data_IF_135040955874
#
_entry.id   IF_135040955874
#
_cell.length_a   1.000
_cell.length_b   1.000
_cell.length_c   1.000
_cell.angle_alpha   90.00
_cell.angle_beta   90.00
_cell.angle_gamma   90.00
#
_symmetry.space_group_name_H-M   'P 1'
#
loop_
_entity.id
_entity.type
_entity.pdbx_description
1 polymer ?
#
# COMPACT_ATOMS: atom_id res chain seq x y z
N UNK A 1 7.86 -46.30 -63.70
CA UNK A 1 7.50 -45.10 -63.38
C UNK A 1 6.00 -44.79 -62.60
N UNK A 2 5.83 -44.31 -61.52
CA UNK A 2 4.75 -44.42 -60.99
C UNK A 2 4.60 -42.62 -61.07
N UNK A 3 3.46 -42.90 -62.54
CA UNK A 3 2.68 -41.46 -62.21
C UNK A 3 1.86 -40.77 -61.23
N UNK A 4 2.53 -40.08 -60.22
CA UNK A 4 1.94 -39.58 -59.43
C UNK A 4 0.70 -38.53 -59.34
N UNK A 5 -0.14 -38.59 -58.35
CA UNK A 5 -1.06 -37.04 -58.95
C UNK A 5 -0.85 -36.04 -58.43
N UNK A 6 -0.30 -34.79 -59.21
CA UNK A 6 -0.14 -33.72 -58.97
C UNK A 6 -1.34 -32.85 -57.44
N UNK A 7 -2.11 -33.34 -57.53
CA UNK A 7 -3.26 -32.67 -56.44
C UNK A 7 -2.82 -33.18 -54.70
N UNK A 8 -1.97 -33.42 -54.41
CA UNK A 8 -1.52 -34.29 -53.39
C UNK A 8 -0.40 -32.90 -52.63
N UNK A 9 0.38 -32.91 -53.91
CA UNK A 9 1.99 -31.81 -53.07
C UNK A 9 0.76 -30.83 -54.00
N UNK A 10 0.14 -30.34 -54.09
CA UNK A 10 -0.21 -28.53 -54.60
C UNK A 10 -1.17 -28.38 -53.09
N UNK A 11 -2.05 -29.22 -52.87
CA UNK A 11 -2.69 -29.20 -51.44
C UNK A 11 -1.26 -29.07 -49.63
N UNK A 12 -0.25 -29.70 -49.90
CA UNK A 12 0.36 -29.16 -49.43
C UNK A 12 0.83 -27.68 -49.00
N UNK A 13 1.01 -27.61 -50.76
CA UNK A 13 2.03 -26.04 -50.77
C UNK A 13 0.69 -25.15 -50.39
N UNK A 14 -0.55 -25.10 -50.95
CA UNK A 14 -2.07 -24.04 -50.39
C UNK A 14 -1.95 -24.19 -48.59
N UNK A 15 -1.68 -25.48 -47.64
CA UNK A 15 -1.87 -25.34 -46.78
C UNK A 15 -0.15 -24.58 -46.06
N UNK A 16 0.77 -24.91 -46.55
CA UNK A 16 2.06 -23.98 -46.07
C UNK A 16 2.17 -22.65 -46.42
N UNK A 17 1.30 -22.04 -47.62
CA UNK A 17 0.86 -20.95 -47.65
C UNK A 17 0.35 -20.34 -46.87
N UNK A 18 -0.93 -20.92 -46.33
CA UNK A 18 -1.67 -20.32 -45.66
C UNK A 18 -1.17 -20.04 -44.20
N UNK A 19 -0.40 -21.25 -43.83
CA UNK A 19 0.76 -21.36 -42.80
C UNK A 19 1.39 -19.72 -42.30
N UNK A 20 1.72 -19.71 -43.67
CA UNK A 20 2.89 -18.30 -43.35
C UNK A 20 2.24 -17.51 -43.35
N UNK A 21 1.05 -16.88 -43.85
CA UNK A 21 -0.02 -16.02 -44.04
C UNK A 21 -1.05 -15.92 -42.40
N UNK A 22 -0.98 -16.87 -41.74
CA UNK A 22 -0.97 -17.19 -40.22
C UNK A 22 -0.13 -16.82 -38.75
N UNK A 23 1.10 -17.16 -39.40
CA UNK A 23 2.38 -17.07 -38.63
C UNK A 23 2.82 -15.39 -38.77
N UNK A 24 2.67 -14.73 -40.07
CA UNK A 24 3.00 -13.26 -40.07
C UNK A 24 2.35 -12.54 -39.40
N UNK A 25 0.62 -12.72 -39.47
CA UNK A 25 -0.15 -12.01 -39.19
C UNK A 25 -0.02 -12.07 -37.59
N UNK A 26 0.23 -13.43 -36.70
CA UNK A 26 0.47 -13.30 -35.48
C UNK A 26 1.63 -12.50 -35.08
N UNK A 27 2.84 -12.73 -35.75
CA UNK A 27 3.91 -11.44 -35.57
C UNK A 27 3.55 -9.94 -35.73
N UNK A 28 2.90 -9.71 -36.57
CA UNK A 28 2.50 -8.42 -37.18
C UNK A 28 1.42 -7.86 -35.58
N UNK A 29 1.04 -9.01 -34.99
CA UNK A 29 -0.21 -8.28 -33.79
C UNK A 29 0.69 -8.51 -32.67
N UNK A 30 1.73 -9.78 -32.45
CA UNK A 30 2.57 -9.51 -31.26
C UNK A 30 3.31 -7.76 -31.52
N UNK A 31 4.27 -7.09 -32.71
CA UNK A 31 4.94 -6.65 -32.53
C UNK A 31 4.25 -5.23 -32.12
N UNK A 32 3.15 -5.44 -32.66
CA UNK A 32 1.72 -4.03 -32.69
C UNK A 32 1.84 -3.81 -31.16
N UNK A 33 1.50 -5.22 -30.19
CA UNK A 33 0.96 -4.84 -28.87
C UNK A 33 2.54 -4.72 -28.44
N UNK A 34 3.51 -4.91 -28.79
CA UNK A 34 4.77 -4.73 -28.11
C UNK A 34 5.53 -3.58 -28.32
N UNK A 35 4.97 -2.87 -29.13
CA UNK A 35 5.51 -1.26 -29.69
C UNK A 35 5.09 -0.25 -29.09
N UNK A 36 3.57 -0.34 -28.64
CA UNK A 36 3.04 0.30 -27.60
C UNK A 36 3.79 1.10 -26.80
N UNK A 37 3.74 2.29 -26.76
CA UNK A 37 4.66 3.12 -25.26
C UNK A 37 3.88 3.18 -24.18
N UNK A 38 4.33 3.05 -23.29
CA UNK A 38 3.92 3.52 -21.68
C UNK A 38 3.65 5.25 -22.01
N UNK A 39 4.31 5.81 -22.69
CA UNK A 39 4.14 7.37 -22.96
C UNK A 39 3.17 8.11 -23.85
N UNK A 40 2.16 6.55 -24.15
CA UNK A 40 0.97 6.78 -25.47
C UNK A 40 -0.16 7.10 -24.76
N UNK A 41 -0.74 8.50 -25.56
CA UNK A 41 -2.31 9.21 -24.37
C UNK A 41 -2.85 8.15 -24.49
N UNK A 42 -3.06 7.23 -25.48
CA UNK A 42 -4.17 5.99 -25.24
C UNK A 42 -3.89 4.60 -25.25
N UNK A 43 -2.25 4.68 -24.25
CA UNK A 43 -2.07 3.14 -23.84
C UNK A 43 -3.07 2.44 -23.21
N UNK A 44 -3.52 1.15 -23.41
CA UNK A 44 -4.46 0.76 -22.30
C UNK A 44 -4.16 0.29 -21.06
N UNK A 45 -5.32 -0.10 -20.69
CA UNK A 45 -5.01 -0.21 -19.15
C UNK A 45 -4.51 -1.79 -19.03
N UNK A 46 -3.51 -2.02 -18.02
CA UNK A 46 -3.28 -3.67 -17.74
C UNK A 46 -3.97 -5.05 -17.89
N UNK A 47 -5.16 -4.55 -17.42
CA UNK A 47 -6.70 -5.72 -17.61
C UNK A 47 -6.25 -5.88 -19.30
N UNK A 48 -6.60 -4.48 -19.78
CA UNK A 48 -6.81 -4.89 -21.40
C UNK A 48 -5.87 -5.22 -22.19
N UNK A 49 -4.52 -4.87 -21.16
CA UNK A 49 -3.05 -5.31 -22.11
C UNK A 49 -3.23 -7.37 -21.59
N UNK A 50 -3.45 -7.53 -20.86
CA UNK A 50 -3.44 -8.76 -20.50
C UNK A 50 -4.27 -9.57 -20.99
N UNK A 51 -5.84 -9.07 -21.17
CA UNK A 51 -6.80 -9.37 -22.44
C UNK A 51 -6.03 -9.61 -23.78
N UNK A 52 -5.23 -9.13 -24.18
CA UNK A 52 -4.79 -8.93 -25.79
C UNK A 52 -3.50 -10.28 -25.74
N UNK A 53 -2.68 -10.03 -24.51
CA UNK A 53 -1.69 -10.76 -24.75
C UNK A 53 -2.31 -12.74 -24.57
N UNK A 54 -3.29 -12.43 -23.79
CA UNK A 54 -4.11 -13.74 -23.92
C UNK A 54 -4.39 -14.48 -24.69
N UNK A 55 -5.25 -13.98 -25.90
CA UNK A 55 -5.87 -13.63 -27.27
C UNK A 55 -4.50 -14.19 -28.32
N UNK A 56 -3.38 -13.63 -28.30
CA UNK A 56 -1.82 -13.81 -28.39
C UNK A 56 -2.23 -15.41 -28.78
N UNK A 57 -1.83 -15.72 -27.32
CA UNK A 57 -1.53 -16.70 -26.75
C UNK A 57 -2.53 -17.94 -27.13
N UNK A 58 -3.58 -17.82 -27.32
CA UNK A 58 -4.55 -18.34 -28.11
C UNK A 58 -4.39 -18.87 -29.54
N UNK A 59 -3.99 -16.71 -30.19
CA UNK A 59 -3.87 -17.63 -31.77
C UNK A 59 -2.50 -18.10 -32.41
N UNK A 60 -1.71 -18.12 -30.74
CA UNK A 60 -0.55 -18.96 -30.87
C UNK A 60 -0.79 -20.26 -31.14
N UNK A 61 -1.42 -20.46 -30.12
CA UNK A 61 -1.66 -21.97 -30.05
C UNK A 61 -1.95 -23.02 -31.09
N UNK A 62 -3.47 -22.13 -31.75
CA UNK A 62 -3.85 -22.68 -33.49
C UNK A 62 -2.90 -22.66 -34.34
N UNK A 63 -1.84 -21.95 -34.20
CA UNK A 63 -0.98 -21.46 -35.31
C UNK A 63 -0.06 -22.89 -34.79
N UNK A 64 0.60 -23.53 -33.77
CA UNK A 64 0.95 -24.04 -33.05
C UNK A 64 0.69 -25.14 -33.76
N UNK A 65 -0.94 -25.77 -33.55
CA UNK A 65 -1.65 -26.50 -34.07
C UNK A 65 -1.39 -26.91 -35.42
N UNK A 66 -1.98 -25.98 -35.93
CA UNK A 66 -1.68 -25.99 -38.39
C UNK A 66 -0.23 -26.25 -37.85
N UNK A 67 1.14 -25.89 -37.64
CA UNK A 67 2.24 -26.44 -37.56
C UNK A 67 2.56 -27.87 -37.54
N UNK A 68 2.14 -28.26 -36.64
CA UNK A 68 1.55 -29.97 -36.26
C UNK A 68 1.74 -30.59 -37.40
N UNK A 69 0.39 -29.97 -37.82
CA UNK A 69 -0.50 -30.98 -38.70
C UNK A 69 0.39 -30.59 -40.22
N UNK A 70 0.87 -29.71 -40.36
CA UNK A 70 1.65 -29.68 -41.51
C UNK A 70 2.65 -30.44 -41.22
N UNK A 71 3.59 -31.05 -39.87
CA UNK A 71 4.72 -31.54 -40.57
C UNK A 71 4.56 -32.74 -40.42
N UNK A 72 3.02 -33.40 -39.99
CA UNK A 72 2.52 -34.50 -39.99
C UNK A 72 2.42 -35.54 -41.50
N UNK A 73 1.73 -33.99 -42.32
CA UNK A 73 1.42 -34.37 -43.61
C UNK A 73 3.00 -34.38 -44.36
N UNK A 74 3.61 -33.26 -43.97
CA UNK A 74 5.42 -33.16 -44.70
C UNK A 74 5.69 -34.62 -44.85
N UNK A 75 5.64 -35.58 -43.34
CA UNK A 75 6.58 -36.97 -43.01
C UNK A 75 5.38 -38.59 -44.07
N UNK A 76 4.03 -37.95 -43.84
CA UNK A 76 2.81 -38.79 -44.44
C UNK A 76 3.53 -38.67 -46.30
N UNK A 77 3.78 -37.59 -46.90
CA UNK A 77 4.02 -37.47 -48.44
C UNK A 77 5.81 -37.85 -48.42
N UNK A 78 6.27 -37.73 -47.76
CA UNK A 78 7.99 -38.13 -47.14
C UNK A 78 8.26 -39.65 -47.26
N UNK A 79 7.18 -40.34 -46.52
CA UNK A 79 6.92 -41.36 -46.63
C UNK A 79 6.28 -42.71 -47.99
N UNK A 80 5.53 -41.77 -48.80
CA UNK A 80 4.73 -41.63 -50.11
C UNK A 80 5.62 -41.77 -51.45
N UNK A 81 7.28 -41.54 -50.79
CA UNK A 81 8.32 -40.79 -51.63
C UNK A 81 8.17 -39.90 -52.37
N UNK A 82 7.83 -38.60 -51.95
CA UNK A 82 7.05 -37.06 -52.91
C UNK A 82 8.29 -36.74 -51.89
N UNK A 83 9.31 -35.98 -52.17
CA UNK A 83 10.62 -35.09 -51.85
C UNK A 83 9.82 -33.88 -51.32
N UNK A 84 9.80 -33.53 -50.22
CA UNK A 84 9.20 -32.40 -49.91
C UNK A 84 10.35 -31.88 -49.04
N UNK A 85 10.46 -30.42 -49.88
CA UNK A 85 11.65 -29.42 -49.19
C UNK A 85 10.92 -28.38 -47.88
N UNK A 86 11.08 -29.47 -46.71
CA UNK A 86 10.26 -28.27 -45.75
C UNK A 86 11.58 -27.68 -44.68
N UNK A 87 12.81 -27.30 -45.66
CA UNK A 87 13.71 -26.44 -44.27
C UNK A 87 13.54 -25.57 -43.27
N UNK A 88 12.63 -25.07 -43.91
CA UNK A 88 11.74 -23.87 -43.03
C UNK A 88 11.55 -24.49 -41.39
N UNK A 89 11.21 -25.60 -41.38
CA UNK A 89 10.74 -26.59 -40.09
C UNK A 89 10.93 -26.41 -39.01
N UNK A 90 12.41 -26.20 -38.81
CA UNK A 90 13.12 -26.26 -37.49
C UNK A 90 13.30 -25.00 -36.88
N UNK A 91 13.73 -23.94 -37.97
CA UNK A 91 13.39 -22.47 -37.69
C UNK A 91 12.20 -22.27 -37.53
N UNK A 92 11.38 -22.17 -37.85
CA UNK A 92 9.79 -21.78 -37.58
C UNK A 92 9.44 -22.50 -35.98
N UNK A 93 9.32 -24.06 -36.00
CA UNK A 93 9.49 -24.09 -34.50
C UNK A 93 10.32 -23.68 -33.31
N UNK A 94 11.47 -23.26 -33.63
CA UNK A 94 12.30 -22.62 -32.67
C UNK A 94 11.98 -21.10 -32.61
N UNK A 95 11.20 -20.41 -33.04
CA UNK A 95 10.60 -19.04 -33.56
C UNK A 95 9.62 -18.85 -32.80
N UNK A 96 8.61 -20.04 -33.12
CA UNK A 96 7.06 -20.51 -32.36
C UNK A 96 7.27 -20.26 -30.75
N UNK A 97 8.11 -20.95 -30.44
CA UNK A 97 8.69 -21.50 -29.12
C UNK A 97 9.28 -20.35 -28.28
N UNK A 98 10.49 -19.57 -29.08
CA UNK A 98 10.61 -18.27 -28.89
C UNK A 98 9.05 -17.12 -28.34
N UNK A 99 8.39 -16.89 -29.25
CA UNK A 99 7.42 -16.06 -29.42
C UNK A 99 6.56 -16.34 -28.41
N UNK A 100 6.66 -18.08 -28.36
CA UNK A 100 5.82 -18.58 -26.82
C UNK A 100 6.07 -18.34 -25.40
N UNK A 101 7.55 -18.33 -25.15
CA UNK A 101 7.96 -17.26 -24.30
C UNK A 101 8.09 -16.10 -23.92
N UNK A 102 7.90 -15.58 -25.00
CA UNK A 102 7.99 -14.09 -25.04
C UNK A 102 7.01 -13.59 -24.57
N UNK A 103 5.54 -14.25 -24.76
CA UNK A 103 4.24 -13.52 -24.69
C UNK A 103 4.05 -13.94 -23.22
N UNK A 104 4.18 -15.23 -22.95
CA UNK A 104 4.10 -15.77 -21.58
C UNK A 104 5.01 -15.01 -20.35
N UNK A 105 6.03 -14.28 -20.55
CA UNK A 105 6.96 -13.65 -19.66
C UNK A 105 6.18 -12.20 -19.95
N UNK A 106 5.31 -11.34 -20.62
CA UNK A 106 4.65 -10.56 -20.95
C UNK A 106 3.66 -10.36 -20.11
N UNK A 107 2.54 -11.81 -20.48
CA UNK A 107 1.69 -12.09 -19.36
C UNK A 107 2.05 -11.91 -18.25
N UNK A 108 3.30 -12.88 -17.49
CA UNK A 108 3.36 -13.03 -15.99
C UNK A 108 3.99 -11.38 -15.43
N UNK A 109 4.80 -10.50 -16.35
CA UNK A 109 4.83 -9.47 -16.13
C UNK A 109 3.52 -8.54 -15.50
N UNK A 110 2.82 -8.58 -16.11
CA UNK A 110 1.39 -7.91 -16.29
C UNK A 110 0.57 -8.10 -15.48
N UNK A 111 0.74 -9.19 -15.02
CA UNK A 111 -0.24 -10.14 -13.82
C UNK A 111 0.07 -9.69 -12.51
N UNK A 112 1.43 -9.74 -12.36
CA UNK A 112 2.51 -9.45 -10.87
C UNK A 112 2.48 -7.51 -10.91
N UNK A 113 2.08 -7.27 -12.27
CA UNK A 113 1.93 -5.15 -11.91
C UNK A 113 0.14 -4.94 -11.46
N UNK A 114 -0.76 -6.02 -12.38
CA UNK A 114 -1.91 -6.01 -11.29
C UNK A 114 -2.46 -6.44 -10.17
N UNK A 115 -1.92 -7.42 -9.86
CA UNK A 115 -1.48 -7.74 -8.32
C UNK A 115 -0.91 -6.76 -7.36
N UNK A 116 0.37 -6.00 -8.10
CA UNK A 116 0.85 -4.78 -7.24
C UNK A 116 -0.13 -3.67 -6.97
N UNK A 117 -0.71 -3.05 -8.05
CA UNK A 117 -1.86 -2.32 -8.18
C UNK A 117 -3.18 -2.23 -7.45
N UNK A 118 -3.90 -3.67 -7.16
CA UNK A 118 -4.39 -4.18 -6.16
C UNK A 118 -4.40 -4.07 -4.98
N UNK A 119 -2.82 -4.56 -4.40
CA UNK A 119 -2.03 -4.41 -3.17
C UNK A 119 -1.92 -2.92 -2.84
N UNK A 120 -1.49 -1.76 -3.75
CA UNK A 120 -1.45 -0.61 -3.59
C UNK A 120 -2.83 0.07 -3.00
N UNK A 121 -3.71 -0.19 -3.99
CA UNK A 121 -5.52 0.27 -3.59
C UNK A 121 -6.07 -0.27 -2.34
N UNK A 122 -5.58 -1.35 -1.32
CA UNK A 122 -6.44 -2.13 -0.80
C UNK A 122 -5.32 -1.16 0.48
N UNK A 123 -4.03 -1.29 0.51
CA UNK A 123 -3.03 -0.07 1.18
C UNK A 123 -3.40 1.00 1.64
N UNK A 124 -3.77 2.26 0.49
CA UNK A 124 -4.19 3.32 0.28
C UNK A 124 -5.54 3.59 1.26
N UNK A 125 -7.07 2.41 1.25
CA UNK A 125 -8.14 2.78 1.28
C UNK A 125 -7.56 1.89 3.12
N UNK A 126 -6.68 1.32 4.08
CA UNK A 126 -7.00 0.93 5.00
C UNK A 126 -5.83 2.64 5.64
N UNK A 127 -5.28 2.91 5.06
CA UNK A 127 -4.10 4.18 5.47
C UNK A 127 -5.28 5.29 5.58
N UNK A 128 -5.91 5.28 4.59
CA UNK A 128 -7.06 6.59 4.57
C UNK A 128 -8.05 6.48 6.04
N UNK A 129 -8.72 5.00 5.72
CA UNK A 129 -9.04 5.00 7.23
C UNK A 129 -8.38 4.92 8.91
N UNK A 130 -7.20 4.47 8.78
CA UNK A 130 -6.26 5.10 10.05
C UNK A 130 -6.04 6.25 9.68
N UNK A 131 -6.31 6.74 9.06
CA UNK A 131 -5.89 8.56 9.18
C UNK A 131 -7.12 9.48 9.29
N UNK A 132 -8.38 8.96 9.04
CA UNK A 132 -10.10 9.45 9.52
C UNK A 132 -9.84 8.80 10.82
N UNK A 133 -10.11 7.81 10.98
CA UNK A 133 -10.58 7.64 12.75
C UNK A 133 -9.46 8.19 13.54
N UNK A 134 -8.07 7.76 13.20
CA UNK A 134 -7.66 9.08 14.20
C UNK A 134 -7.71 10.28 14.63
N UNK A 135 -8.21 10.81 13.06
CA UNK A 135 -8.26 12.22 13.05
C UNK A 135 -9.52 12.74 14.14
N UNK A 136 -11.00 11.85 13.46
CA UNK A 136 -11.92 11.79 14.47
C UNK A 136 -12.24 11.85 15.86
N UNK A 137 -11.14 10.28 16.66
CA UNK A 137 -10.73 10.50 17.80
C UNK A 137 -9.84 11.82 18.71
N UNK A 138 -9.43 12.29 17.74
CA UNK A 138 -8.26 13.51 18.27
C UNK A 138 -9.15 14.13 18.41
N UNK A 139 -10.21 14.92 17.59
CA UNK A 139 -11.17 15.51 17.80
C UNK A 139 -12.12 15.29 18.96
N UNK A 140 -13.10 14.19 19.60
CA UNK A 140 -13.40 13.66 20.05
C UNK A 140 -12.82 13.84 21.76
N UNK A 141 -11.66 13.41 21.66
CA UNK A 141 -10.93 13.40 22.73
C UNK A 141 -11.02 15.03 23.68
N UNK A 142 -11.41 15.61 23.41
CA UNK A 142 -11.49 16.98 24.16
C UNK A 142 -12.40 17.32 24.62
N UNK A 143 -13.42 15.97 25.11
CA UNK A 143 -14.73 15.85 25.97
C UNK A 143 -14.40 14.45 26.75
N UNK A 144 -12.91 14.17 26.63
CA UNK A 144 -13.07 12.61 27.17
C UNK A 144 -12.04 12.86 29.10
N UNK A 145 -12.52 12.26 29.75
CA UNK A 145 -12.00 11.96 31.28
C UNK A 145 -10.47 11.43 31.28
N UNK A 146 -10.40 10.23 30.39
CA UNK A 146 -9.32 9.10 30.07
C UNK A 146 -8.48 10.05 28.86
N UNK A 147 -7.80 11.09 28.57
CA UNK A 147 -7.25 11.18 27.54
C UNK A 147 -5.83 10.67 26.97
N UNK A 148 -4.64 10.46 28.23
CA UNK A 148 -4.08 9.44 28.09
C UNK A 148 -3.78 8.13 27.20
N UNK A 149 -4.62 7.75 27.57
CA UNK A 149 -5.79 6.09 26.46
C UNK A 149 -5.93 6.15 25.29
N UNK A 150 -6.57 7.51 25.16
CA UNK A 150 -6.92 7.81 23.75
C UNK A 150 -5.69 8.57 22.84
N UNK A 151 -4.64 9.45 23.40
CA UNK A 151 -3.38 9.57 23.12
C UNK A 151 -2.49 8.38 22.62
N UNK A 152 -2.17 7.47 23.31
CA UNK A 152 -1.90 5.76 23.19
C UNK A 152 -2.21 5.29 21.86
N UNK A 153 -3.23 4.87 21.94
CA UNK A 153 -4.09 4.31 20.65
C UNK A 153 -4.24 5.21 19.37
N UNK A 154 -4.25 6.88 19.84
CA UNK A 154 -4.06 7.55 18.37
C UNK A 154 -2.26 7.29 17.44
N UNK A 155 -1.29 6.93 18.79
CA UNK A 155 -0.10 7.06 18.85
C UNK A 155 0.09 5.41 17.69
N UNK A 156 -0.54 4.61 18.47
CA UNK A 156 -0.07 2.87 18.21
C UNK A 156 -0.98 3.34 16.27
N UNK A 157 -2.27 3.98 16.46
CA UNK A 157 -2.73 4.12 15.13
C UNK A 157 -1.75 4.68 14.16
N UNK A 158 -1.29 5.68 14.36
CA UNK A 158 -0.30 6.89 13.51
C UNK A 158 1.00 6.02 13.21
N UNK A 159 1.64 5.41 14.01
CA UNK A 159 2.62 4.28 13.84
C UNK A 159 2.34 2.98 12.94
N UNK A 160 1.30 2.33 12.88
CA UNK A 160 0.29 1.86 11.79
C UNK A 160 0.53 2.28 10.15
N UNK A 161 -0.34 3.52 10.25
CA UNK A 161 -0.23 4.50 9.09
C UNK A 161 0.97 4.92 8.52
N UNK A 162 2.02 5.06 9.18
CA UNK A 162 3.60 5.50 9.10
C UNK A 162 4.04 4.08 8.08
N UNK A 163 3.58 2.10 8.83
CA UNK A 163 4.08 1.35 8.26
C UNK A 163 3.44 1.31 6.95
N UNK A 164 2.11 1.38 6.75
CA UNK A 164 1.20 1.54 5.16
C UNK A 164 1.60 2.04 4.37
N UNK A 165 1.91 3.06 4.95
CA UNK A 165 2.20 4.36 4.02
C UNK A 165 4.09 4.26 3.03
N UNK A 166 4.97 3.53 4.00
CA UNK A 166 6.33 3.18 3.50
C UNK A 166 5.78 1.62 2.60
N UNK A 167 4.92 0.80 2.85
CA UNK A 167 4.47 -0.10 2.06
C UNK A 167 3.93 0.42 0.92
N UNK A 168 2.96 1.33 1.14
CA UNK A 168 2.59 2.31 -0.75
C UNK A 168 3.57 2.60 -1.46
N UNK A 169 4.85 3.41 -0.80
CA UNK A 169 5.68 3.88 -1.50
C UNK A 169 6.70 2.29 -2.64
N UNK A 170 6.83 1.61 -1.66
CA UNK A 170 7.93 0.40 -1.89
C UNK A 170 7.07 -0.22 -3.29
N UNK A 171 5.15 -0.21 -3.03
CA UNK A 171 4.38 -0.90 -3.90
C UNK A 171 4.68 0.15 -5.44
N UNK A 172 4.39 1.23 -5.03
CA UNK A 172 4.86 2.28 -6.16
C UNK A 172 6.17 2.58 -6.78
N UNK A 173 6.91 1.74 -6.32
CA UNK A 173 8.44 2.02 -7.18
C UNK A 173 8.79 0.97 -7.33
N UNK A 174 8.29 -0.40 -7.46
CA UNK A 174 7.62 -1.10 -8.49
C UNK A 174 7.32 -1.40 -9.18
N UNK A 175 6.03 -0.39 -9.39
CA UNK A 175 4.98 0.03 -10.57
C UNK A 175 5.32 0.79 -11.70
N UNK A 176 6.70 1.44 -11.83
CA UNK A 176 7.21 2.13 -12.46
C UNK A 176 7.75 2.22 -14.02
N UNK A 177 7.89 0.89 -14.29
CA UNK A 177 8.24 0.47 -15.34
C UNK A 177 7.19 -0.01 -16.18
N UNK A 178 5.93 -0.45 -15.06
CA UNK A 178 4.45 -1.38 -15.87
C UNK A 178 3.27 -0.29 -15.75
N UNK A 179 3.82 0.76 -14.97
CA UNK A 179 2.20 1.65 -15.33
C UNK A 179 2.76 2.68 -16.45
N UNK A 180 1.44 3.10 -16.83
CA UNK A 180 1.87 4.70 -18.00
C UNK A 180 1.97 5.57 -16.97
N UNK A 181 2.99 7.14 -17.45
CA UNK A 181 3.96 7.61 -16.84
C UNK A 181 2.31 8.41 -15.95
N UNK A 182 1.35 9.03 -16.96
CA UNK A 182 0.42 9.50 -16.07
C UNK A 182 -0.68 8.94 -15.01
N UNK A 183 -0.65 7.09 -14.91
CA UNK A 183 -0.95 6.63 -13.75
C UNK A 183 -0.39 6.48 -12.51
N UNK A 184 1.04 6.71 -12.61
CA UNK A 184 2.00 6.17 -11.61
C UNK A 184 2.36 8.07 -11.38
N UNK A 185 2.34 8.96 -12.15
CA UNK A 185 1.85 10.43 -11.23
C UNK A 185 1.22 10.52 -10.67
N UNK A 186 -0.12 10.06 -10.94
CA UNK A 186 -1.49 10.06 -10.25
C UNK A 186 -0.86 9.32 -8.59
N UNK A 187 -0.34 7.88 -9.00
CA UNK A 187 -0.15 7.30 -7.65
C UNK A 187 0.83 8.28 -6.45
N UNK A 188 1.78 8.45 -7.35
CA UNK A 188 2.64 9.30 -6.54
C UNK A 188 2.31 10.51 -5.52
N UNK A 189 1.07 11.43 -6.25
CA UNK A 189 0.56 12.45 -6.10
C UNK A 189 -0.45 12.01 -4.58
N UNK A 190 -1.08 10.57 -4.95
CA UNK A 190 -1.83 10.42 -4.00
C UNK A 190 -1.32 9.72 -2.78
N UNK A 191 0.62 9.09 -2.97
CA UNK A 191 1.12 8.99 -1.53
C UNK A 191 1.70 10.30 -1.10
N UNK A 192 2.02 11.53 -1.65
CA UNK A 192 2.16 12.84 -1.16
C UNK A 192 1.01 13.62 -0.25
N UNK A 193 0.16 13.48 -0.71
CA UNK A 193 -1.02 14.00 -0.41
C UNK A 193 -1.39 12.89 1.28
N UNK A 194 -1.19 11.61 1.31
CA UNK A 194 -1.25 10.90 2.08
C UNK A 194 -0.26 11.14 3.43
N UNK A 195 0.87 10.82 2.79
CA UNK A 195 2.22 10.93 3.80
C UNK A 195 1.97 12.90 4.66
N UNK A 196 1.38 13.95 3.39
CA UNK A 196 1.36 15.39 4.37
C UNK A 196 0.20 15.31 5.06
N UNK A 197 -0.78 14.43 5.29
CA UNK A 197 -2.32 14.33 6.50
C UNK A 197 -1.26 13.62 7.45
N UNK A 198 -0.33 12.66 7.14
CA UNK A 198 -0.14 11.55 8.31
C UNK A 198 0.89 12.71 9.46
N UNK A 199 1.86 13.66 8.72
CA UNK A 199 2.72 14.65 9.41
C UNK A 199 1.65 15.41 10.03
N UNK A 200 1.00 16.18 9.44
CA UNK A 200 -0.20 16.87 9.59
C UNK A 200 -0.77 16.40 11.29
N UNK A 201 -1.25 15.28 11.30
CA UNK A 201 -2.14 14.33 12.02
C UNK A 201 -0.95 14.44 13.24
N UNK A 202 -0.29 14.23 13.15
CA UNK A 202 1.27 13.77 14.77
C UNK A 202 1.60 14.70 14.41
N UNK A 203 1.84 16.03 14.41
CA UNK A 203 2.19 17.33 14.59
C UNK A 203 0.43 17.86 15.79
N UNK A 204 -0.35 17.86 15.18
CA UNK A 204 -1.74 18.14 15.95
C UNK A 204 -2.11 17.28 17.42
N UNK A 205 -1.62 15.93 17.18
CA UNK A 205 -1.48 15.20 18.20
C UNK A 205 -0.79 15.35 19.08
N UNK A 206 0.72 15.40 18.64
CA UNK A 206 1.90 16.03 19.95
C UNK A 206 1.45 17.71 20.68
N UNK A 207 1.01 18.49 20.13
CA UNK A 207 0.48 19.60 20.32
C UNK A 207 -0.72 19.15 21.43
N UNK A 208 -1.59 18.54 21.06
CA UNK A 208 -2.57 17.80 22.00
C UNK A 208 -2.34 17.46 23.27
N UNK A 209 -1.39 16.45 23.28
CA UNK A 209 -0.73 15.85 24.38
C UNK A 209 -0.10 16.84 25.15
N UNK A 210 0.96 17.68 24.43
CA UNK A 210 1.40 18.81 25.31
C UNK A 210 0.45 19.68 25.80
N UNK A 211 -0.38 20.28 25.36
CA UNK A 211 -1.42 20.98 26.32
C UNK A 211 -2.69 20.01 27.34
N UNK A 212 -2.69 18.72 27.30
CA UNK A 212 -3.10 18.06 28.00
C UNK A 212 -1.86 17.41 29.24
N UNK A 213 -0.81 17.37 28.98
CA UNK A 213 0.39 17.09 30.44
C UNK A 213 0.66 18.52 30.84
N UNK A 214 0.38 19.66 30.13
CA UNK A 214 0.18 20.89 30.95
C UNK A 214 -0.54 21.12 32.21
N UNK A 215 -1.75 20.80 31.35
CA UNK A 215 -3.04 20.55 32.17
C UNK A 215 -2.81 19.99 33.09
N UNK A 216 -2.47 18.64 33.11
CA UNK A 216 -2.12 17.62 34.20
C UNK A 216 -1.23 18.40 35.49
N UNK A 217 -0.29 19.04 34.89
CA UNK A 217 0.95 19.62 35.97
C UNK A 217 0.51 20.77 36.57
N UNK A 218 -0.81 21.44 36.46
CA UNK A 218 -1.46 22.23 36.35
C UNK A 218 -2.34 22.13 37.91
N UNK A 219 -3.34 21.22 37.47
CA UNK A 219 -3.98 20.47 38.28
C UNK A 219 -3.35 19.69 39.52
N UNK A 220 -2.60 18.82 39.08
CA UNK A 220 -1.72 18.16 40.35
C UNK A 220 -0.99 19.55 41.12
N UNK A 221 -0.33 20.55 41.11
CA UNK A 221 0.19 21.70 41.86
C UNK A 221 -1.31 22.17 42.09
N UNK A 222 -2.19 22.65 42.01
CA UNK A 222 -3.25 23.22 42.30
C UNK A 222 -3.78 21.96 43.58
N UNK A 223 -3.67 20.65 42.94
CA UNK A 223 -4.31 20.29 44.41
C UNK A 223 -3.19 19.84 45.66
N UNK A 224 -1.76 19.91 45.00
CA UNK A 224 -1.00 20.36 46.14
C UNK A 224 -1.15 21.24 47.35
N UNK A 225 -1.46 22.35 46.16
CA UNK A 225 -1.37 23.83 47.60
C UNK A 225 -2.94 23.63 47.90
N UNK A 226 -4.03 23.09 47.44
CA UNK A 226 -5.08 22.79 48.49
C UNK A 226 -4.99 22.13 49.39
N UNK A 227 -4.31 20.61 49.72
CA UNK A 227 -3.43 19.81 50.36
C UNK A 227 -3.17 20.62 51.40
N UNK A 228 -2.04 21.67 51.07
CA UNK A 228 -1.23 21.97 51.99
C UNK A 228 -2.40 23.38 52.93
N UNK A 229 -2.97 24.19 52.48
CA UNK A 229 -3.83 24.95 52.56
C UNK A 229 -4.81 24.41 53.89
N UNK A 230 -5.33 23.01 53.52
CA UNK A 230 -6.03 22.05 54.57
C UNK A 230 -5.59 22.29 55.77
N UNK A 231 -4.04 21.62 55.28
CA UNK A 231 -3.13 21.22 56.60
C UNK A 231 -2.80 22.33 57.58
N UNK A 232 -2.60 23.42 56.67
CA UNK A 232 -2.55 24.57 57.11
C UNK A 232 -3.91 24.95 58.23
N UNK A 233 -4.83 25.25 57.94
CA UNK A 233 -6.39 25.41 58.10
C UNK A 233 -6.43 24.23 59.51
N UNK A 234 -6.36 22.90 59.35
CA UNK A 234 -6.55 21.99 60.14
C UNK A 234 -5.43 21.87 61.28
N UNK A 235 -3.99 22.44 61.41
CA UNK A 235 -2.98 22.98 62.13
C UNK A 235 -3.70 24.18 62.82
N UNK A 236 -4.07 25.19 62.47
CA UNK A 236 -4.60 26.52 63.30
C UNK A 236 -5.55 26.09 63.69
N UNK A 237 -6.93 25.33 63.90
CA UNK A 237 -8.06 25.02 64.89
C UNK A 237 -7.99 23.81 65.58
N UNK A 238 -6.53 22.93 65.84
CA UNK A 238 -5.67 22.41 66.43
C UNK A 238 -4.82 23.41 68.00
N UNK A 239 -4.50 24.29 67.23
CA UNK A 239 -3.78 25.37 68.13
C UNK A 239 -4.90 26.08 68.98
N UNK A 240 -6.22 26.65 68.37
CA UNK A 240 -7.05 27.15 68.70
C UNK A 240 -7.90 26.23 70.03
N UNK A 241 -8.08 25.08 69.55
CA UNK A 241 -8.81 24.15 70.26
C UNK A 241 -7.31 23.62 72.01
N UNK A 242 -6.23 24.05 71.94
CA UNK A 242 -5.61 24.30 72.95
C UNK A 242 -6.11 25.14 73.87
N UNK A 243 -6.55 25.10 75.16
CA UNK A 243 -6.77 26.01 76.70
C UNK A 243 -5.41 26.55 76.52
N UNK A 244 -5.59 28.00 76.59
CA UNK A 244 -4.39 28.67 76.93
C UNK A 244 -3.99 28.68 78.73
N UNK A 245 -3.42 27.91 78.80
CA UNK A 245 -2.40 28.19 80.40
C UNK A 245 -1.88 29.43 80.43
N UNK A 246 -3.10 30.17 80.80
CA UNK A 246 -2.82 31.04 81.55
C UNK A 246 -1.80 31.61 82.89
N UNK A 247 -1.02 31.74 83.06
CA UNK A 247 -0.10 31.22 83.95
C UNK A 247 -0.68 32.86 84.43
N UNK A 248 -1.53 33.42 84.94
CA UNK A 248 -1.71 34.77 85.83
C UNK A 248 -1.14 34.61 87.29
N UNK A 249 0.38 34.66 87.55
CA UNK A 249 0.73 34.86 88.89
C UNK A 249 0.38 36.01 89.35
N UNK A 250 -0.47 35.81 90.00
CA UNK A 250 -1.14 37.12 90.99
C UNK A 250 0.27 37.08 91.90
N UNK A 251 0.64 37.74 92.10
CA UNK A 251 1.80 38.15 93.33
C UNK A 251 0.72 39.14 94.20
N UNK A 252 0.69 38.74 95.54
CA UNK A 252 -0.12 39.39 96.57
C UNK A 252 0.48 40.14 96.83
N UNK A 253 0.83 41.53 96.75
CA UNK A 253 1.35 42.51 98.23
C UNK A 253 0.11 43.14 98.96
N UNK A 254 0.06 42.36 99.97
CA UNK A 254 -0.47 42.47 101.21
C UNK A 254 1.14 42.52 102.17
N UNK A 255 0.83 44.24 102.97
CA UNK A 255 1.82 44.66 104.21
C UNK A 255 2.30 45.72 103.80
N UNK A 256 1.66 46.95 104.33
CA UNK A 256 2.03 48.10 104.72
C UNK A 256 0.82 48.38 105.73
N UNK A 257 0.69 48.00 106.87
CA UNK A 257 -0.15 48.13 108.25
C UNK A 257 1.46 48.35 109.04
N UNK A 258 2.18 49.62 109.04
CA UNK A 258 2.68 49.77 110.68
C UNK A 258 3.43 51.18 109.88
N UNK A 259 2.81 51.98 110.43
CA UNK A 259 3.43 53.16 111.73
C UNK A 259 2.12 54.04 111.81
N UNK A 260 2.17 54.41 112.84
CA UNK A 260 1.22 55.13 114.00
C UNK A 260 2.62 56.03 114.73
N UNK A 261 2.73 57.04 114.54
CA UNK A 261 3.50 58.39 115.29
C UNK A 261 4.20 58.99 114.44
#
# INVERSE_FOLDING_TARGET
IFYFSSGERTEFEQENDQFQIFYQKLQDEFVKEKQQKLTDVNYPSNERRLEQYKKLLEHLDETVNHFKELTRIQRLLTNKGHRIDFRSAGELNANLKTLEGQIRNEIERIERALQTEKEFYNIDKELDSYLHISAEQLKSSQHHQDKDAIFQTIANRLQQSEHELNKSIQLSERLINDLPRSKYEQLKRTIENRHERLQALKKTCEKARGEHEHMIKTQNKLNEDLITIIDWFRKLIQDLNHPFELNLSLNPVTDLQDSVN
#
